data_IF_875858359485
#
_entry.id   IF_875858359485
#
_cell.length_a   1.000
_cell.length_b   1.000
_cell.length_c   1.000
_cell.angle_alpha   90.00
_cell.angle_beta   90.00
_cell.angle_gamma   90.00
#
_symmetry.space_group_name_H-M   'P 1'
#
loop_
_entity.id
_entity.type
_entity.pdbx_description
1 polymer ?
#
# COMPACT_ATOMS: atom_id res chain seq x y z
N UNK A 1 19.22 11.31 -21.54
CA UNK A 1 19.10 10.48 -20.42
C UNK A 1 19.88 10.49 -19.35
N UNK A 2 19.68 10.58 -17.98
CA UNK A 2 20.52 10.55 -16.77
C UNK A 2 20.74 9.01 -16.21
N UNK A 3 22.00 9.19 -16.57
CA UNK A 3 22.48 7.30 -15.76
C UNK A 3 22.88 7.51 -14.94
N UNK A 4 22.40 6.42 -14.34
CA UNK A 4 23.22 6.12 -12.77
C UNK A 4 23.39 4.93 -12.61
N UNK A 5 24.22 5.03 -11.22
CA UNK A 5 24.45 3.31 -11.05
C UNK A 5 25.46 3.09 -11.60
N UNK A 6 26.72 4.04 -12.11
CA UNK A 6 27.72 3.95 -12.91
C UNK A 6 27.60 3.63 -14.37
N UNK A 7 26.56 4.09 -15.45
CA UNK A 7 25.80 3.53 -16.33
C UNK A 7 25.23 2.16 -16.21
N UNK A 8 25.16 1.32 -15.39
CA UNK A 8 24.65 0.68 -14.76
C UNK A 8 22.75 0.52 -14.94
N UNK A 9 22.53 1.69 -14.74
CA UNK A 9 20.74 1.25 -14.74
C UNK A 9 20.41 2.95 -15.22
N UNK A 10 19.09 2.66 -15.67
CA UNK A 10 18.18 3.67 -16.50
C UNK A 10 17.56 4.13 -14.79
N UNK A 11 16.87 5.34 -15.21
CA UNK A 11 16.18 6.14 -14.28
C UNK A 11 15.10 5.39 -13.72
N UNK A 12 14.20 4.07 -14.66
CA UNK A 12 12.87 3.72 -14.09
C UNK A 12 13.30 3.01 -12.81
N UNK A 13 14.85 2.00 -13.30
CA UNK A 13 15.21 0.77 -12.12
C UNK A 13 15.92 1.62 -11.25
N UNK A 14 16.40 2.97 -11.12
CA UNK A 14 16.67 3.19 -10.31
C UNK A 14 15.11 4.24 -9.13
N UNK A 15 14.90 4.48 -9.89
CA UNK A 15 12.97 4.68 -9.26
C UNK A 15 12.79 3.52 -8.60
N UNK A 16 12.54 2.58 -9.15
CA UNK A 16 11.92 1.45 -8.53
C UNK A 16 13.07 1.01 -7.50
N UNK A 17 14.01 0.84 -6.96
CA UNK A 17 15.38 0.52 -6.21
C UNK A 17 14.73 1.56 -5.19
N UNK A 18 14.85 3.13 -5.23
CA UNK A 18 14.48 3.99 -4.22
C UNK A 18 12.83 3.46 -3.47
N UNK A 19 12.17 3.28 -4.51
CA UNK A 19 10.58 3.20 -3.68
C UNK A 19 10.58 1.62 -3.20
N UNK A 20 11.42 0.70 -3.62
CA UNK A 20 11.27 -0.91 -2.54
C UNK A 20 12.03 -0.02 -0.97
N UNK A 21 13.13 0.70 -1.22
CA UNK A 21 13.51 1.22 0.07
C UNK A 21 12.94 1.25 1.15
N UNK A 22 11.75 2.78 0.12
CA UNK A 22 11.07 3.22 1.52
C UNK A 22 9.98 2.42 1.12
N UNK A 23 9.15 1.62 1.17
CA UNK A 23 8.41 0.76 1.11
C UNK A 23 8.54 -0.33 2.34
N UNK A 24 10.23 -0.49 2.62
CA UNK A 24 11.04 -1.30 3.11
C UNK A 24 10.73 -0.52 4.64
N UNK A 25 11.39 0.59 4.69
CA UNK A 25 11.06 2.20 5.68
C UNK A 25 9.56 1.87 6.23
N UNK A 26 8.25 1.82 5.44
CA UNK A 26 7.32 2.27 5.34
C UNK A 26 6.40 0.91 6.34
N UNK A 27 7.34 -0.13 6.41
CA UNK A 27 6.85 -1.49 7.16
C UNK A 27 7.10 -1.46 8.33
N UNK A 28 7.85 -0.43 8.80
CA UNK A 28 8.44 -0.09 10.08
C UNK A 28 7.52 1.09 10.67
N UNK A 29 7.08 1.34 10.24
CA UNK A 29 5.94 2.88 10.22
C UNK A 29 5.12 2.88 11.28
N UNK A 30 5.50 3.07 12.44
CA UNK A 30 4.64 2.99 13.97
C UNK A 30 3.01 3.07 13.74
N UNK A 31 2.84 4.23 13.35
CA UNK A 31 1.23 4.45 12.80
C UNK A 31 0.56 3.95 11.88
N UNK A 32 1.32 2.98 10.89
CA UNK A 32 0.47 1.86 10.29
C UNK A 32 0.10 0.63 11.08
N UNK A 33 1.33 0.33 12.25
CA UNK A 33 0.73 -0.65 12.83
C UNK A 33 -0.69 0.01 14.51
N UNK A 34 -0.25 0.96 14.38
CA UNK A 34 -1.59 1.91 15.06
C UNK A 34 -2.89 1.46 14.74
N UNK A 35 -2.85 1.72 13.65
CA UNK A 35 -4.23 1.92 12.92
C UNK A 35 -4.55 0.23 12.85
N UNK A 36 -4.10 -0.56 12.12
CA UNK A 36 -4.09 -1.86 11.75
C UNK A 36 -4.70 -2.27 13.59
N UNK A 37 -3.87 -2.12 14.19
CA UNK A 37 -4.43 -2.18 15.89
C UNK A 37 -5.42 -1.79 16.70
N UNK A 38 -6.04 -0.37 16.00
CA UNK A 38 -7.50 0.26 16.35
C UNK A 38 -8.38 -0.84 15.42
N UNK A 39 -8.18 -1.11 14.58
CA UNK A 39 -9.08 -2.05 13.46
C UNK A 39 -9.39 -3.50 13.88
N UNK A 40 -8.70 -3.96 15.57
CA UNK A 40 -8.79 -5.33 15.46
C UNK A 40 -10.15 -5.35 16.15
N UNK A 41 -11.31 -5.75 16.15
CA UNK A 41 -12.34 -6.37 16.82
C UNK A 41 -12.21 -7.80 17.86
N UNK A 42 -11.33 -8.38 16.99
CA UNK A 42 -11.50 -9.81 18.22
C UNK A 42 -9.65 -10.78 17.75
N UNK A 43 -9.56 -11.34 18.09
CA UNK A 43 -8.05 -12.18 18.01
C UNK A 43 -8.22 -12.56 16.50
N UNK A 44 -7.03 -11.63 15.68
CA UNK A 44 -7.14 -12.22 13.84
C UNK A 44 -8.08 -12.07 13.35
N UNK A 45 -9.18 -10.85 13.49
CA UNK A 45 -10.04 -10.52 13.00
C UNK A 45 -10.28 -8.98 12.90
N UNK A 46 -10.22 -8.39 11.91
CA UNK A 46 -10.13 -6.55 11.74
C UNK A 46 -11.15 -6.18 10.76
N UNK A 47 -11.88 -5.14 11.47
CA UNK A 47 -13.35 -4.53 10.61
C UNK A 47 -12.65 -3.73 9.84
N UNK A 48 -13.09 -3.92 8.54
CA UNK A 48 -12.93 -3.05 6.80
C UNK A 48 -13.77 -1.67 7.26
N UNK A 49 -12.49 -1.07 7.05
CA UNK A 49 -13.47 0.86 7.12
C UNK A 49 -14.44 0.72 5.66
N UNK A 50 -14.13 0.07 4.85
CA UNK A 50 -14.77 0.23 3.60
C UNK A 50 -16.56 -0.54 3.62
N UNK A 51 -16.88 -2.04 4.00
CA UNK A 51 -18.17 -2.59 4.14
C UNK A 51 -18.40 -2.98 5.56
N UNK A 52 -17.34 -2.36 6.72
CA UNK A 52 -17.91 -2.55 8.24
C UNK A 52 -17.48 -3.74 8.52
N UNK A 53 -17.59 -5.13 7.68
CA UNK A 53 -17.44 -6.21 8.19
C UNK A 53 -16.32 -6.61 9.18
N UNK A 54 -16.12 -7.56 10.25
CA UNK A 54 -14.59 -7.90 10.63
C UNK A 54 -14.56 -9.16 9.95
N UNK A 55 -13.13 -9.41 9.63
CA UNK A 55 -12.55 -10.43 8.82
C UNK A 55 -11.48 -10.68 9.11
N UNK A 56 -11.20 -12.41 8.75
CA UNK A 56 -9.74 -12.79 9.71
C UNK A 56 -8.49 -11.79 8.67
N UNK A 57 -7.44 -12.14 9.43
CA UNK A 57 -6.25 -11.13 9.06
C UNK A 57 -5.78 -11.57 8.06
N UNK A 58 -5.86 -12.84 7.41
CA UNK A 58 -5.78 -13.57 5.97
C UNK A 58 -6.66 -14.46 5.78
N UNK A 59 -6.50 -14.75 4.68
CA UNK A 59 -7.07 -15.67 3.46
C UNK A 59 -6.10 -17.27 3.03
N UNK A 60 -6.85 -17.90 2.85
CA UNK A 60 -6.23 -19.17 2.59
C UNK A 60 -5.58 -18.93 0.92
N UNK A 61 -4.27 -19.81 1.06
CA UNK A 61 -3.47 -19.76 -0.40
C UNK A 61 -4.78 -19.97 -1.57
N UNK A 62 -4.05 -19.41 -2.65
CA UNK A 62 -4.81 -20.13 -4.04
C UNK A 62 -4.85 -21.25 -4.17
N UNK A 63 -5.48 -22.01 -5.08
CA UNK A 63 -5.47 -23.04 -5.65
C UNK A 63 -3.64 -23.41 -6.38
N UNK A 64 -3.29 -24.18 -6.16
CA UNK A 64 -2.06 -24.46 -6.26
C UNK A 64 -0.96 -23.58 -5.74
N UNK A 65 -1.24 -22.88 -4.60
CA UNK A 65 -0.09 -21.83 -4.15
C UNK A 65 -0.21 -22.36 -2.60
N UNK A 66 0.75 -21.96 -1.63
CA UNK A 66 1.32 -22.62 -0.53
C UNK A 66 1.29 -21.30 0.39
N UNK A 67 1.19 -20.03 0.30
CA UNK A 67 1.34 -18.72 0.76
C UNK A 67 -0.07 -18.22 1.31
N UNK A 68 -0.47 -17.95 2.08
CA UNK A 68 -1.51 -17.48 2.86
C UNK A 68 -1.64 -15.33 2.15
N UNK A 69 -2.80 -15.39 2.16
CA UNK A 69 -2.98 -13.93 1.86
C UNK A 69 -3.40 -12.64 2.47
N UNK A 70 -2.55 -11.68 2.56
CA UNK A 70 -2.85 -10.40 3.27
C UNK A 70 -4.64 -10.47 3.20
N UNK A 71 -5.29 -9.89 3.91
CA UNK A 71 -6.64 -9.51 4.32
C UNK A 71 -7.04 -8.85 5.04
N UNK A 72 -6.16 -7.91 5.96
CA UNK A 72 -6.08 -6.89 6.62
C UNK A 72 -5.15 -6.00 5.94
N UNK A 73 -5.17 -4.93 4.91
CA UNK A 73 -4.29 -4.53 4.09
C UNK A 73 -4.81 -3.32 5.23
N UNK A 74 -3.40 -2.63 5.08
CA UNK A 74 -3.49 -0.58 5.32
C UNK A 74 -3.05 -0.32 4.57
N UNK A 75 -4.22 0.80 4.39
CA UNK A 75 -3.82 0.96 3.02
C UNK A 75 -4.16 2.86 3.18
N UNK A 76 -3.69 3.51 2.14
CA UNK A 76 -3.58 5.25 2.22
C UNK A 76 -4.83 5.74 1.28
N UNK A 77 -5.92 6.74 2.12
CA UNK A 77 -6.88 6.88 2.05
C UNK A 77 -6.10 7.54 0.45
N UNK A 78 -5.80 8.50 0.15
CA UNK A 78 -5.60 9.33 -0.86
C UNK A 78 -3.79 8.42 -0.97
N UNK A 79 -3.93 7.93 -2.52
CA UNK A 79 -2.58 7.05 -3.09
C UNK A 79 -1.88 7.82 -2.95
N UNK A 80 -0.28 7.26 -2.98
CA UNK A 80 0.68 7.66 -2.61
C UNK A 80 1.12 8.07 -3.73
N UNK A 81 0.87 7.62 -5.12
CA UNK A 81 1.45 8.16 -6.05
C UNK A 81 -0.22 8.58 -6.82
N UNK A 82 -0.73 9.64 -7.28
CA UNK A 82 -1.82 9.85 -7.49
C UNK A 82 -2.17 9.29 -8.95
N UNK A 83 -2.94 8.57 -9.58
CA UNK A 83 -3.38 8.36 -10.47
C UNK A 83 -3.18 9.03 -11.52
N UNK A 84 -3.56 10.19 -11.88
CA UNK A 84 -4.01 11.13 -12.63
C UNK A 84 -2.80 11.84 -12.91
N UNK A 85 -1.84 12.30 -11.95
CA UNK A 85 -1.12 13.36 -12.03
C UNK A 85 0.08 12.46 -12.06
N UNK A 86 0.33 11.07 -11.75
CA UNK A 86 1.19 10.58 -11.54
C UNK A 86 2.55 10.93 -10.93
N UNK A 87 3.45 10.55 -10.93
CA UNK A 87 4.61 10.88 -9.71
C UNK A 87 5.28 12.20 -9.90
N UNK A 88 5.18 13.00 -8.91
CA UNK A 88 5.68 14.67 -8.95
C UNK A 88 7.13 14.53 -8.41
N UNK A 89 7.33 14.36 -7.52
CA UNK A 89 8.93 14.05 -7.16
C UNK A 89 9.10 13.50 -5.88
N UNK A 90 10.22 13.56 -4.95
CA UNK A 90 10.44 12.36 -3.98
C UNK A 90 10.16 13.02 -2.31
N UNK A 91 10.20 14.75 -2.65
CA UNK A 91 9.61 14.67 -1.31
C UNK A 91 8.09 14.81 -1.25
N UNK A 92 7.20 15.11 -2.27
CA UNK A 92 5.97 15.08 -2.39
C UNK A 92 5.54 13.11 -1.76
N UNK A 93 6.33 12.39 -2.57
CA UNK A 93 6.33 11.06 -2.37
C UNK A 93 6.23 10.46 -0.61
N UNK A 94 7.67 11.08 -0.23
CA UNK A 94 7.93 10.49 1.03
C UNK A 94 6.57 11.24 2.02
N UNK A 95 6.17 12.44 1.98
CA UNK A 95 5.43 12.85 3.27
C UNK A 95 3.81 12.47 2.98
N UNK A 96 3.54 11.97 1.66
CA UNK A 96 2.40 11.08 1.13
C UNK A 96 2.38 9.70 1.91
N UNK A 97 4.10 8.94 1.72
CA UNK A 97 3.80 7.55 2.17
C UNK A 97 3.90 7.70 3.85
N UNK A 98 4.31 8.72 4.50
CA UNK A 98 4.79 8.41 5.81
C UNK A 98 3.83 9.72 6.34
N UNK A 99 2.27 9.14 6.77
CA UNK A 99 1.64 10.23 7.33
C UNK A 99 0.98 9.66 8.12
N UNK A 100 -0.02 10.26 9.15
CA UNK A 100 -0.74 9.95 10.44
C UNK A 100 -1.67 9.44 9.74
N UNK A 101 -2.18 9.00 11.09
CA UNK A 101 -3.61 7.57 10.85
C UNK A 101 -4.96 7.72 10.41
N UNK A 102 -5.01 8.97 10.60
CA UNK A 102 -6.42 9.46 9.63
C UNK A 102 -6.30 9.51 8.22
N UNK A 103 -5.21 9.36 7.47
CA UNK A 103 -4.79 9.45 6.34
C UNK A 103 -5.02 7.98 5.83
N UNK A 104 -4.91 7.05 6.62
CA UNK A 104 -5.00 5.61 6.32
C UNK A 104 -6.30 4.80 6.96
N UNK A 105 -6.97 3.78 6.15
CA UNK A 105 -7.38 2.83 6.05
C UNK A 105 -7.48 1.28 6.41
N UNK A 106 -8.09 0.35 6.97
CA UNK A 106 -7.91 -0.89 7.15
C UNK A 106 -8.52 -1.43 6.31
N UNK A 107 -8.35 -2.43 4.89
CA UNK A 107 -9.68 -2.71 3.66
C UNK A 107 -8.98 -4.49 4.04
N UNK A 108 -10.36 -5.05 3.95
CA UNK A 108 -10.37 -6.49 3.89
C UNK A 108 -9.63 -6.85 2.20
N UNK A 109 -9.05 -8.02 1.79
CA UNK A 109 -8.33 -8.09 0.35
C UNK A 109 -9.41 -7.78 -0.59
N UNK A 110 -11.40 -8.02 -1.04
CA UNK A 110 -11.85 -7.49 -1.68
C UNK A 110 -12.58 -6.25 -1.99
N UNK A 111 -12.07 -5.39 -0.71
CA UNK A 111 -12.49 -3.95 -0.79
C UNK A 111 -11.44 -3.28 -1.08
N UNK A 112 -9.67 -3.93 -1.17
CA UNK A 112 -9.12 -3.11 -1.20
C UNK A 112 -8.27 -3.17 -2.99
N UNK A 113 -8.60 -4.92 -3.32
CA UNK A 113 -8.38 -5.14 -4.48
C UNK A 113 -9.51 -4.35 -5.02
N UNK A 114 -10.34 -3.88 -4.56
CA UNK A 114 -11.54 -3.04 -5.59
C UNK A 114 -11.00 -1.56 -5.57
N UNK A 115 -10.61 -1.09 -4.72
CA UNK A 115 -9.97 0.21 -5.15
C UNK A 115 -8.92 0.58 -6.11
N UNK A 116 -8.20 -0.41 -5.48
CA UNK A 116 -6.69 -0.45 -6.53
C UNK A 116 -7.16 -0.92 -8.10
N UNK A 117 -8.21 -1.15 -8.55
CA UNK A 117 -8.70 -1.31 -9.92
C UNK A 117 -9.37 -0.48 -10.06
N UNK A 118 -9.99 0.49 -9.30
CA UNK A 118 -10.74 1.80 -9.52
C UNK A 118 -9.63 3.20 -10.26
N UNK A 119 -8.51 3.16 -9.10
CA UNK A 119 -7.19 3.63 -9.29
C UNK A 119 -6.42 3.15 -10.42
N UNK A 120 -6.39 2.47 -10.95
CA UNK A 120 -5.53 1.54 -12.41
C UNK A 120 -6.56 2.70 -13.16
N UNK A 121 -7.48 2.34 -13.50
CA UNK A 121 -8.61 2.55 -14.49
C UNK A 121 -8.37 4.02 -14.41
N UNK A 122 -8.25 4.65 -13.60
CA UNK A 122 -7.96 6.39 -13.88
C UNK A 122 -6.87 6.69 -14.04
N UNK A 123 -5.67 5.94 -14.08
CA UNK A 123 -4.61 6.12 -14.27
C UNK A 123 -4.60 6.71 -15.90
N UNK A 124 -4.13 8.14 -16.01
CA UNK A 124 -3.38 8.23 -17.44
C UNK A 124 -2.28 7.82 -17.43
N UNK A 125 -2.25 6.93 -19.09
CA UNK A 125 -0.83 6.86 -19.52
C UNK A 125 -0.44 7.50 -20.36
#
# INVERSE_FOLDING_TARGET
>A
MKTRNNGRWTEARFRSFIVSALRQAHAKWGVKHDVKSAARVARGVYKCAKCGKGSPATLPPLEGKKRRRNNAAVDHIDPVVDPEVGFVDWNTYIERMFIEAEGYQVLCHKCHTAKTNAERKRRKK
#
